data_IF_434153222427
#
_entry.id   IF_434153222427
#
_cell.length_a   1.000
_cell.length_b   1.000
_cell.length_c   1.000
_cell.angle_alpha   90.00
_cell.angle_beta   90.00
_cell.angle_gamma   90.00
#
_symmetry.space_group_name_H-M   'P 1'
#
loop_
_entity.id
_entity.type
_entity.pdbx_description
1 polymer ?
#
# COMPACT_ATOMS: atom_id res chain seq x y z
N UNK A 1 -15.06 -3.38 10.86
CA UNK A 1 -14.11 -3.35 9.24
C UNK A 1 -14.07 -5.11 8.91
N UNK A 2 -14.71 -5.08 7.85
CA UNK A 2 -14.44 -6.71 7.34
C UNK A 2 -13.42 -6.83 6.90
N UNK A 3 -13.03 -8.82 6.33
CA UNK A 3 -11.67 -8.41 5.78
C UNK A 3 -11.90 -7.77 3.68
N UNK A 4 -12.87 -7.79 3.58
CA UNK A 4 -13.46 -7.37 2.12
C UNK A 4 -13.09 -5.65 1.81
N UNK A 5 -13.90 -5.10 3.11
CA UNK A 5 -13.15 -3.47 3.34
C UNK A 5 -11.65 -3.49 3.24
N UNK A 6 -10.90 -4.19 4.48
CA UNK A 6 -9.76 -4.10 4.64
C UNK A 6 -9.02 -4.27 3.23
N UNK A 7 -9.57 -5.09 1.99
CA UNK A 7 -8.46 -5.84 1.11
C UNK A 7 -8.92 -4.85 0.29
N UNK A 8 -9.89 -3.86 0.41
CA UNK A 8 -9.65 -2.54 -0.84
C UNK A 8 -9.16 -2.01 -0.37
N UNK A 9 -8.76 -1.39 0.99
CA UNK A 9 -8.56 -0.74 1.29
C UNK A 9 -6.94 -0.87 1.26
N UNK A 10 -6.17 -1.83 1.16
CA UNK A 10 -4.96 -2.15 1.25
C UNK A 10 -4.99 -1.94 -0.54
N UNK A 11 -5.55 -2.21 -1.46
CA UNK A 11 -5.54 -2.72 -3.01
C UNK A 11 -5.49 -1.08 -3.12
N UNK A 12 -6.23 -0.10 -2.55
CA UNK A 12 -6.11 1.57 -2.88
C UNK A 12 -4.98 2.05 -2.46
N UNK A 13 -4.54 1.56 -1.05
CA UNK A 13 -3.08 2.11 -0.45
C UNK A 13 -2.25 1.46 -1.32
N UNK A 14 -2.07 0.34 -1.93
CA UNK A 14 -0.74 -0.16 -2.30
C UNK A 14 -0.49 0.21 -4.21
N UNK A 15 -1.89 0.66 -4.73
CA UNK A 15 -1.77 1.47 -5.83
C UNK A 15 -0.94 2.75 -6.25
N UNK A 16 0.31 2.01 -7.17
CA UNK A 16 1.32 2.77 -7.43
C UNK A 16 0.65 3.98 -8.28
N UNK A 17 -0.41 4.52 -9.05
CA UNK A 17 -0.73 5.55 -9.49
C UNK A 17 -1.26 6.68 -8.60
N UNK A 18 -1.90 6.08 -6.97
CA UNK A 18 -2.44 7.13 -5.93
C UNK A 18 -1.23 7.37 -5.45
N UNK A 19 -0.01 6.47 -5.15
CA UNK A 19 1.11 6.77 -4.11
C UNK A 19 2.28 7.69 -4.81
N UNK A 20 2.26 7.56 -5.94
CA UNK A 20 3.76 8.96 -6.94
C UNK A 20 3.22 10.10 -7.41
N UNK A 21 1.29 10.35 -7.22
CA UNK A 21 0.87 11.60 -7.31
C UNK A 21 0.80 12.40 -6.29
N UNK A 22 0.94 13.56 -6.37
CA UNK A 22 0.53 14.38 -5.00
C UNK A 22 -0.86 14.31 -4.52
N UNK A 23 -1.43 14.73 -3.54
CA UNK A 23 -2.23 14.33 -2.42
C UNK A 23 -2.98 13.46 -2.13
N UNK A 24 -2.54 11.79 -2.56
CA UNK A 24 -3.04 10.51 -1.53
C UNK A 24 -2.97 10.27 -0.74
N UNK A 25 -1.62 10.79 0.05
CA UNK A 25 -0.82 10.38 1.29
C UNK A 25 -1.89 10.68 2.67
N UNK A 26 -3.35 10.60 3.12
CA UNK A 26 -3.09 10.49 4.42
C UNK A 26 -4.58 10.54 4.60
N UNK A 27 -5.03 9.49 4.06
CA UNK A 27 -6.15 8.75 4.45
C UNK A 27 -6.06 7.73 5.64
N UNK A 28 -6.45 8.35 6.87
CA UNK A 28 -6.42 7.59 7.87
C UNK A 28 -7.25 6.23 7.85
N UNK A 29 -8.55 6.30 7.26
CA UNK A 29 -9.13 5.04 6.93
C UNK A 29 -8.47 3.98 6.23
N UNK A 30 -7.60 4.47 5.51
CA UNK A 30 -7.06 3.82 3.73
C UNK A 30 -6.00 2.72 5.06
N UNK A 31 -5.44 3.34 5.54
CA UNK A 31 -4.04 3.37 6.14
C UNK A 31 -4.52 2.46 7.18
N UNK A 32 -5.29 2.35 8.27
CA UNK A 32 -5.83 1.82 9.24
C UNK A 32 -6.53 0.21 8.72
N UNK A 33 -6.91 0.42 7.56
CA UNK A 33 -7.90 -0.84 6.85
C UNK A 33 -6.69 -1.31 6.30
N UNK A 34 -5.50 -1.12 5.54
CA UNK A 34 -4.76 -1.76 5.06
C UNK A 34 -3.25 -2.58 6.53
N UNK A 35 -3.31 -1.75 7.54
CA UNK A 35 -2.43 -2.48 8.24
C UNK A 35 -3.35 -3.51 9.35
N UNK A 36 -4.56 -3.33 9.44
CA UNK A 36 -5.68 -4.42 9.46
C UNK A 36 -5.54 -5.91 8.70
N UNK A 37 -5.44 -5.44 7.47
CA UNK A 37 -5.29 -7.06 6.24
C UNK A 37 -3.59 -7.72 7.03
N UNK A 38 -2.69 -7.08 7.23
CA UNK A 38 -1.66 -7.41 6.96
C UNK A 38 -1.30 -8.40 8.56
N UNK A 39 -1.94 -7.47 9.80
CA UNK A 39 -2.37 -7.94 10.54
C UNK A 39 -2.67 -9.30 11.12
N UNK A 40 -4.17 -9.87 9.80
CA UNK A 40 -4.65 -11.08 10.23
C UNK A 40 -4.50 -11.72 9.02
N UNK A 41 -2.92 -11.69 7.84
CA UNK A 41 -2.65 -12.09 7.05
C UNK A 41 -1.23 -13.02 7.43
N UNK A 42 -0.16 -12.04 8.23
CA UNK A 42 0.98 -12.48 8.72
C UNK A 42 0.69 -13.55 9.75
N UNK A 43 1.22 -14.79 9.82
CA UNK A 43 0.99 -15.97 10.65
C UNK A 43 1.71 -15.69 11.74
N UNK A 44 2.98 -15.12 11.89
CA UNK A 44 3.84 -14.46 12.83
C UNK A 44 4.13 -13.31 13.16
N UNK A 45 4.81 -13.05 14.17
CA UNK A 45 5.01 -11.59 14.56
C UNK A 45 6.59 -11.12 13.78
N UNK A 46 7.06 -11.64 13.52
CA UNK A 46 8.35 -10.96 12.76
C UNK A 46 7.51 -10.79 11.23
N UNK A 47 6.82 -11.91 10.91
CA UNK A 47 5.94 -11.25 9.17
C UNK A 47 5.35 -10.30 9.38
N UNK A 48 4.52 -9.91 10.41
CA UNK A 48 3.59 -8.80 10.24
C UNK A 48 4.77 -7.35 10.66
N UNK A 49 5.75 -7.05 11.18
CA UNK A 49 6.99 -6.26 11.59
C UNK A 49 7.61 -5.94 9.92
N UNK A 50 8.37 -7.30 9.40
CA UNK A 50 9.00 -7.53 8.00
C UNK A 50 7.78 -6.50 6.91
N UNK A 51 6.67 -7.04 7.45
CA UNK A 51 5.43 -6.29 6.27
C UNK A 51 5.05 -4.29 6.54
N UNK A 52 5.49 -4.43 8.02
CA UNK A 52 5.08 -3.22 8.79
C UNK A 52 6.19 -2.20 8.64
N UNK A 53 7.70 -2.42 8.09
CA UNK A 53 8.82 -2.16 7.63
C UNK A 53 8.45 -1.73 6.24
N UNK A 54 8.09 -2.71 5.54
CA UNK A 54 7.86 -2.60 3.97
C UNK A 54 6.93 -1.76 3.50
N UNK A 55 5.93 -1.42 4.21
CA UNK A 55 4.73 -0.68 4.27
C UNK A 55 5.48 1.17 4.71
N UNK A 56 6.67 1.26 5.59
CA UNK A 56 6.95 2.78 5.57
C UNK A 56 7.81 2.61 4.69
N UNK A 57 8.74 2.16 4.14
CA UNK A 57 9.54 2.02 2.90
C UNK A 57 8.70 2.71 1.81
N UNK A 58 7.88 2.01 1.64
CA UNK A 58 7.07 2.48 0.32
C UNK A 58 6.06 3.72 0.88
N UNK A 59 5.91 4.42 1.69
CA UNK A 59 5.16 5.39 2.27
C UNK A 59 6.57 6.37 2.20
N UNK A 60 7.60 6.37 2.37
CA UNK A 60 8.60 7.19 2.14
C UNK A 60 9.47 6.81 1.06
N UNK A 61 8.87 6.28 -0.13
CA UNK A 61 9.79 6.02 -1.39
C UNK A 61 10.78 5.56 -1.47
N UNK A 62 11.37 5.12 -0.24
CA UNK A 62 13.00 4.47 -0.30
C UNK A 62 13.53 3.67 -0.74
N UNK A 63 14.67 3.12 -1.23
CA UNK A 63 15.24 2.27 -2.14
C UNK A 63 14.50 2.07 -3.30
N UNK A 64 13.78 0.92 -3.51
CA UNK A 64 13.29 0.30 -5.35
C UNK A 64 11.65 1.61 -5.02
N UNK A 65 11.34 1.70 -4.27
CA UNK A 65 9.81 2.46 -3.73
C UNK A 65 9.91 4.14 -4.82
N UNK A 66 11.48 4.42 -4.32
CA UNK A 66 11.82 6.13 -5.07
C UNK A 66 12.17 5.72 -6.18
N UNK A 67 12.67 4.66 -7.03
CA UNK A 67 13.03 4.29 -8.22
C UNK A 67 12.66 5.06 -9.28
N UNK A 68 13.47 5.79 -10.30
CA UNK A 68 12.98 6.22 -11.91
C UNK A 68 11.84 5.07 -12.39
N UNK A 69 12.23 3.85 -12.16
CA UNK A 69 11.85 2.85 -12.71
C UNK A 69 9.82 2.32 -12.70
N UNK A 70 10.38 2.65 -11.50
CA UNK A 70 8.65 2.26 -10.26
C UNK A 70 8.11 3.82 -10.30
N UNK A 71 8.61 4.69 -10.36
CA UNK A 71 7.35 5.69 -11.08
C UNK A 71 7.05 5.78 -12.06
N UNK A 72 7.99 5.12 -13.32
CA UNK A 72 7.12 5.22 -14.99
C UNK A 72 6.26 4.31 -14.83
N UNK A 73 6.39 2.80 -14.00
CA UNK A 73 5.62 1.58 -13.79
C UNK A 73 4.01 2.02 -13.72
N UNK A 74 4.13 3.22 -12.67
CA UNK A 74 3.08 3.64 -11.89
C UNK A 74 2.35 4.50 -12.84
N UNK A 75 3.05 5.20 -13.56
CA UNK A 75 1.98 5.88 -14.62
C UNK A 75 1.44 5.31 -15.67
N UNK A 76 2.57 3.73 -16.01
CA UNK A 76 1.41 3.24 -17.17
C UNK A 76 0.33 2.17 -16.90
N UNK A 77 0.23 1.64 -15.54
CA UNK A 77 -0.80 0.67 -15.05
C UNK A 77 -2.50 1.97 -14.86
N UNK A 78 -3.60 1.11 -15.97
CA UNK A 78 -4.51 1.47 -16.31
C UNK A 78 -5.59 0.87 -14.63
N UNK A 79 -6.63 1.53 -14.10
CA UNK A 79 -7.20 1.19 -12.84
C UNK A 79 -8.33 0.51 -13.19
N UNK A 80 -8.60 -0.12 -14.11
CA UNK A 80 -9.30 -1.72 -14.12
C UNK A 80 -9.53 -2.68 -13.21
N UNK A 81 -8.63 -2.69 -12.61
CA UNK A 81 -8.68 -3.99 -11.68
C UNK A 81 -8.77 -3.50 -10.33
N UNK A 82 -9.33 -2.53 -9.98
CA UNK A 82 -9.11 -2.01 -7.86
C UNK A 82 -10.51 -1.29 -7.76
N UNK A 83 -11.38 -1.19 -8.91
CA UNK A 83 -12.88 -0.04 -8.81
C UNK A 83 -13.64 -1.46 -8.95
#
# INVERSE_FOLDING_TARGET
MTLHHGLHAAGYFFNPRFQYKDNVHNDGEVIRGTLNVITRLARTMNERLDAMIEVERYMMKLGIYGGYDMRCAAQRLTPSYFT
#
